data_IF_196306132507
#
_entry.id   IF_196306132507
#
_cell.length_a   1.000
_cell.length_b   1.000
_cell.length_c   1.000
_cell.angle_alpha   90.00
_cell.angle_beta   90.00
_cell.angle_gamma   90.00
#
_symmetry.space_group_name_H-M   'P 1'
#
loop_
_entity.id
_entity.type
_entity.pdbx_description
1 polymer ?
#
# COMPACT_ATOMS: atom_id res chain seq x y z
N UNK A 1 -0.10 -2.98 -12.71
CA UNK A 1 -0.30 -3.72 -11.72
C UNK A 1 -0.85 -3.14 -10.46
N UNK A 2 -1.63 -4.18 -9.86
CA UNK A 2 -2.16 -3.83 -8.48
C UNK A 2 -1.47 -2.72 -7.85
N UNK A 3 -2.46 -2.05 -7.18
CA UNK A 3 -2.38 -0.22 -7.06
C UNK A 3 -3.54 0.78 -7.09
N UNK A 4 -3.07 1.84 -7.04
CA UNK A 4 -3.98 2.93 -6.72
C UNK A 4 -3.34 4.23 -6.94
N UNK A 5 -3.54 5.62 -7.41
CA UNK A 5 -3.63 6.34 -7.77
C UNK A 5 -4.06 7.12 -6.85
N UNK A 6 -3.95 8.26 -6.09
CA UNK A 6 -4.83 9.55 -5.00
C UNK A 6 -4.04 10.74 -6.22
N UNK A 7 -5.31 11.23 -6.92
CA UNK A 7 -4.70 12.48 -7.57
C UNK A 7 -4.57 13.82 -7.04
N UNK A 8 -3.89 14.95 -7.10
CA UNK A 8 -3.73 16.13 -5.83
C UNK A 8 -4.83 16.74 -5.73
N UNK A 9 -5.56 17.28 -4.31
CA UNK A 9 -6.82 17.46 -3.88
C UNK A 9 -7.43 16.44 -3.50
N UNK A 10 -7.13 15.33 -4.02
CA UNK A 10 -8.00 14.25 -3.37
C UNK A 10 -8.12 14.14 -1.79
N UNK A 11 -6.78 13.69 -1.23
CA UNK A 11 -6.56 14.20 0.37
C UNK A 11 -6.44 15.49 0.31
N UNK A 12 -6.49 15.53 2.00
CA UNK A 12 -6.43 16.76 2.86
C UNK A 12 -4.64 17.09 3.00
N UNK A 13 -4.61 18.54 2.43
CA UNK A 13 -3.17 18.88 2.36
C UNK A 13 -2.72 19.63 4.16
N UNK A 14 -1.49 19.62 3.91
CA UNK A 14 -0.82 20.05 5.66
C UNK A 14 -1.16 19.41 6.44
N UNK A 15 -1.58 18.01 6.70
CA UNK A 15 -2.20 17.38 8.01
C UNK A 15 -1.31 15.90 7.83
N UNK A 16 -0.91 15.02 8.95
CA UNK A 16 -0.56 14.27 8.50
C UNK A 16 -1.89 13.11 8.64
N UNK A 17 -1.85 12.36 7.53
CA UNK A 17 -2.93 11.20 7.57
C UNK A 17 -2.13 9.76 8.16
N UNK A 18 -3.40 9.10 8.42
CA UNK A 18 -3.39 7.73 7.83
C UNK A 18 -3.85 6.54 6.90
N UNK A 19 -3.20 6.17 5.54
CA UNK A 19 -3.42 5.59 5.05
C UNK A 19 -3.72 3.75 5.15
N UNK A 20 -5.16 3.29 5.43
CA UNK A 20 -5.32 1.87 5.33
C UNK A 20 -6.07 1.36 4.13
N UNK A 21 -5.05 0.12 3.95
CA UNK A 21 -5.25 -0.41 2.92
C UNK A 21 -5.62 -2.06 3.07
N UNK A 22 -6.73 -2.83 2.53
CA UNK A 22 -7.54 -3.68 3.27
C UNK A 22 -7.46 -4.61 1.82
N UNK A 23 -7.59 -5.72 1.82
CA UNK A 23 -7.73 -6.80 0.47
C UNK A 23 -7.42 -8.64 0.95
N UNK A 24 -7.85 -8.99 0.14
CA UNK A 24 -7.30 -10.46 0.71
C UNK A 24 -6.78 -11.36 -0.62
N UNK A 25 -5.37 -11.59 0.37
CA UNK A 25 -4.67 -12.30 -0.37
C UNK A 25 -4.70 -13.85 -0.49
N UNK A 26 -4.69 -14.43 -1.80
CA UNK A 26 -4.38 -15.95 -1.38
C UNK A 26 -2.62 -16.29 -2.16
N UNK A 27 -2.15 -17.49 -1.66
CA UNK A 27 -0.77 -17.80 -2.28
C UNK A 27 -0.98 -20.03 -2.16
N UNK A 28 -0.51 -20.02 -3.35
CA UNK A 28 -0.48 -21.46 -3.50
C UNK A 28 0.53 -22.06 -2.78
N UNK A 29 1.54 -21.17 -2.59
CA UNK A 29 2.74 -21.73 -1.39
C UNK A 29 2.83 -20.70 -0.08
N UNK A 30 3.90 -21.19 0.81
CA UNK A 30 3.70 -20.71 1.92
C UNK A 30 5.01 -19.25 2.11
N UNK A 31 5.85 -19.40 1.03
CA UNK A 31 7.10 -18.41 0.60
C UNK A 31 6.33 -17.33 -0.68
N UNK A 32 5.14 -17.71 -1.39
CA UNK A 32 4.54 -17.12 -2.45
C UNK A 32 4.74 -15.95 -2.34
N UNK A 33 4.69 -15.03 -1.20
CA UNK A 33 4.25 -13.83 -1.01
C UNK A 33 5.43 -12.49 0.01
N UNK A 34 6.69 -13.03 0.29
CA UNK A 34 7.46 -13.51 0.95
C UNK A 34 8.45 -12.52 0.77
N UNK A 35 8.42 -11.85 -0.39
CA UNK A 35 9.82 -11.06 -0.69
C UNK A 35 8.83 -9.60 -1.78
N UNK A 36 7.62 -9.82 -1.58
CA UNK A 36 6.42 -9.00 -1.66
C UNK A 36 6.45 -7.62 -1.45
N UNK A 37 6.54 -6.54 -1.87
CA UNK A 37 6.66 -5.11 -1.27
C UNK A 37 5.80 -4.56 -1.12
N UNK A 38 4.70 -3.74 0.02
CA UNK A 38 3.86 -2.90 -0.93
C UNK A 38 4.65 -1.39 -0.40
N UNK A 39 4.67 -0.71 -1.77
CA UNK A 39 5.00 0.52 -2.09
C UNK A 39 4.03 1.59 -1.71
N UNK A 40 4.47 2.63 -1.09
CA UNK A 40 3.49 3.76 -0.82
C UNK A 40 4.52 5.10 -1.66
N UNK A 41 4.40 5.83 -2.51
CA UNK A 41 4.76 6.82 -3.36
C UNK A 41 3.91 8.07 -2.79
N UNK A 42 4.83 9.43 -2.82
CA UNK A 42 4.14 10.43 -2.58
C UNK A 42 4.91 11.32 -3.82
N UNK A 43 4.25 11.95 -4.66
CA UNK A 43 5.21 12.57 -5.60
C UNK A 43 4.94 14.38 -5.80
N UNK A 44 5.68 15.01 -5.93
CA UNK A 44 5.46 16.32 -6.52
C UNK A 44 5.66 16.13 -8.05
N UNK A 45 5.08 17.35 -8.94
CA UNK A 45 4.89 17.00 -10.00
C UNK A 45 6.65 17.05 -10.54
N UNK A 46 8.00 17.25 -9.85
CA UNK A 46 9.17 17.57 -10.46
C UNK A 46 10.00 15.98 -9.70
N UNK A 47 9.52 15.76 -8.63
CA UNK A 47 9.89 15.01 -7.44
C UNK A 47 9.68 14.19 -6.85
N UNK A 48 10.34 12.80 -6.43
CA UNK A 48 9.69 11.74 -6.09
C UNK A 48 10.33 12.50 -4.37
N UNK A 49 9.27 12.28 -3.61
CA UNK A 49 9.45 12.99 -2.11
C UNK A 49 9.38 11.68 -1.27
N UNK A 50 8.52 10.24 -1.05
CA UNK A 50 9.02 9.72 -0.32
C UNK A 50 8.76 8.64 -0.69
N UNK A 51 9.19 6.85 -0.08
CA UNK A 51 9.23 6.00 -0.59
C UNK A 51 8.93 5.20 1.27
N UNK A 52 7.97 4.48 1.55
CA UNK A 52 7.92 3.64 2.31
C UNK A 52 7.58 2.37 1.81
N UNK A 53 8.18 1.36 2.48
CA UNK A 53 8.09 0.06 1.85
C UNK A 53 7.71 -0.92 2.87
N UNK A 54 6.70 -1.80 2.76
CA UNK A 54 6.33 -2.37 4.17
C UNK A 54 6.42 -4.16 3.29
N UNK A 55 6.34 -5.52 4.07
CA UNK A 55 6.59 -6.44 3.28
C UNK A 55 5.22 -6.84 3.71
N UNK A 56 4.55 -7.66 2.16
CA UNK A 56 3.35 -8.71 2.55
C UNK A 56 3.04 -9.06 3.41
N UNK A 57 3.79 -9.85 3.97
CA UNK A 57 3.78 -10.57 4.96
C UNK A 57 4.43 -10.48 6.16
N UNK A 58 3.99 -9.49 7.23
CA UNK A 58 4.41 -9.46 8.67
C UNK A 58 4.40 -10.76 9.10
N UNK A 59 3.33 -11.42 9.07
CA UNK A 59 3.01 -13.12 9.44
C UNK A 59 3.10 -13.78 8.15
N UNK A 60 3.56 -15.29 7.95
CA UNK A 60 3.51 -16.06 6.92
C UNK A 60 1.80 -16.54 6.45
N UNK A 61 2.26 -16.49 5.04
CA UNK A 61 0.87 -16.87 4.46
C UNK A 61 0.85 -18.39 4.41
N UNK A 62 -0.91 -18.84 4.86
CA UNK A 62 -1.43 -19.88 5.12
C UNK A 62 -1.60 -20.52 3.22
N UNK A 63 -0.94 -21.32 2.94
CA UNK A 63 -0.78 -21.91 1.32
C UNK A 63 -2.51 -22.22 1.17
N UNK A 64 -3.09 -22.21 0.42
CA UNK A 64 -4.46 -22.69 -0.73
C UNK A 64 -5.51 -21.76 0.51
N UNK A 65 -5.51 -20.58 1.17
CA UNK A 65 -6.49 -19.86 1.78
C UNK A 65 -6.15 -18.38 1.30
N UNK A 66 -7.56 -17.93 1.44
CA UNK A 66 -7.86 -16.48 1.42
C UNK A 66 -7.49 -16.04 3.02
N UNK A 67 -6.87 -14.79 2.96
CA UNK A 67 -6.64 -14.39 4.29
C UNK A 67 -7.18 -12.30 3.73
N UNK A 68 -7.60 -12.49 4.84
CA UNK A 68 -7.74 -11.01 4.54
C UNK A 68 -6.60 -10.04 5.56
N UNK A 69 -5.76 -8.60 4.66
CA UNK A 69 -4.72 -8.24 5.33
C UNK A 69 -5.56 -6.94 5.17
N UNK A 70 -4.24 -6.27 6.39
CA UNK A 70 -5.01 -5.05 6.70
C UNK A 70 -3.52 -4.01 6.92
N UNK A 71 -3.55 -3.69 6.15
CA UNK A 71 -2.09 -1.95 6.26
C UNK A 71 -2.57 -1.03 7.12
N UNK A 72 -1.76 -0.32 7.38
CA UNK A 72 -1.75 0.71 8.03
C UNK A 72 -0.34 1.82 7.78
N UNK A 73 -0.49 2.37 7.09
CA UNK A 73 0.76 3.34 6.86
C UNK A 73 0.39 5.00 7.24
N UNK A 74 1.51 5.80 7.59
CA UNK A 74 1.27 6.62 8.27
C UNK A 74 2.12 8.15 6.47
N UNK A 75 1.41 8.46 6.54
CA UNK A 75 1.53 9.62 5.41
C UNK A 75 1.70 10.72 6.20
N UNK A 76 2.82 11.37 5.93
CA UNK A 76 3.32 12.86 6.04
C UNK A 76 2.29 14.00 5.35
N UNK A 77 2.44 14.88 6.16
CA UNK A 77 1.55 16.11 5.41
C UNK A 77 1.64 16.30 3.82
N UNK A 78 0.84 16.38 3.29
CA UNK A 78 0.78 16.62 1.38
C UNK A 78 0.71 18.13 1.27
N UNK A 79 1.38 18.14 0.31
CA UNK A 79 2.41 19.74 0.10
C UNK A 79 1.28 19.73 -1.55
N UNK A 80 1.00 21.25 -1.70
CA UNK A 80 0.05 21.62 -3.02
C UNK A 80 0.85 20.57 -4.20
N UNK A 81 -0.81 20.14 -4.84
CA UNK A 81 0.00 19.11 -5.86
C UNK A 81 0.54 18.22 -6.15
N UNK A 82 1.07 17.53 -4.92
CA UNK A 82 1.30 16.18 -4.58
C UNK A 82 0.27 15.34 -4.70
N UNK A 83 0.63 14.04 -5.27
CA UNK A 83 -0.40 13.04 -5.75
C UNK A 83 0.65 12.01 -4.70
N UNK A 84 -0.39 10.42 -4.21
CA UNK A 84 -0.06 9.68 -3.81
C UNK A 84 -0.24 8.20 -4.62
N UNK A 85 0.69 7.66 -4.82
CA UNK A 85 0.61 6.25 -5.57
C UNK A 85 0.82 4.94 -3.98
N UNK A 86 0.09 3.83 -3.82
CA UNK A 86 0.00 2.77 -3.73
C UNK A 86 0.57 1.25 -4.62
N UNK A 87 1.17 0.72 -4.28
CA UNK A 87 1.45 -0.02 -5.92
C UNK A 87 2.39 -1.87 -4.93
N UNK A 88 2.06 -2.63 -5.41
CA UNK A 88 2.51 -3.71 -5.31
C UNK A 88 3.68 -4.33 -6.01
N UNK A 89 4.75 -4.68 -5.33
CA UNK A 89 6.25 -4.59 -5.95
C UNK A 89 6.42 -6.20 -6.16
N UNK A 90 6.65 -7.15 -7.02
CA UNK A 90 6.91 -8.44 -7.00
C UNK A 90 8.24 -8.43 -7.46
N UNK A 91 8.98 -9.01 -6.00
CA UNK A 91 10.52 -9.94 -7.10
C UNK A 91 9.80 -10.99 -7.90
N UNK A 92 11.02 -11.37 -8.86
CA UNK A 92 11.02 -12.32 -9.71
C UNK A 92 10.49 -13.56 -8.79
N UNK A 93 9.52 -14.84 -9.25
CA UNK A 93 8.82 -15.96 -8.34
C UNK A 93 8.04 -15.58 -7.30
N UNK A 94 7.49 -14.21 -7.38
CA UNK A 94 6.64 -14.54 -6.18
C UNK A 94 5.04 -14.58 -6.76
N UNK A 95 4.33 -15.42 -6.46
CA UNK A 95 2.79 -15.57 -6.92
C UNK A 95 1.88 -15.78 -6.37
N UNK A 96 0.87 -15.16 -6.12
CA UNK A 96 -0.48 -14.78 -5.54
C UNK A 96 -1.57 -13.88 -6.59
N UNK A 97 -2.23 -14.22 -5.63
CA UNK A 97 -3.79 -13.82 -5.95
C UNK A 97 -4.21 -12.65 -5.17
N UNK A 98 -4.62 -11.36 -5.34
CA UNK A 98 -5.09 -10.43 -4.56
C UNK A 98 -6.42 -9.83 -5.21
N UNK A 99 -7.88 -9.76 -4.05
CA UNK A 99 -9.03 -9.84 -4.43
C UNK A 99 -9.80 -8.72 -3.31
N UNK A 100 -10.76 -7.63 -3.96
CA UNK A 100 -10.86 -6.62 -3.41
C UNK A 100 -9.85 -5.56 -2.15
N UNK A 101 -9.57 -4.78 -3.46
CA UNK A 101 -8.66 -4.00 -2.01
C UNK A 101 -9.81 -3.06 -2.08
N UNK A 102 -9.98 -2.19 -0.66
CA UNK A 102 -10.52 -1.33 -0.25
C UNK A 102 -9.38 -0.50 0.36
N UNK A 103 -9.27 1.10 0.14
CA UNK A 103 -8.66 1.92 0.93
C UNK A 103 -9.61 2.85 1.85
N UNK A 104 -9.23 3.28 2.46
CA UNK A 104 -9.64 4.09 3.90
C UNK A 104 -8.21 5.59 4.13
N UNK A 105 -9.07 6.21 4.54
CA UNK A 105 -8.24 7.29 4.76
C UNK A 105 -8.68 8.12 5.99
N UNK A 106 -8.10 8.30 6.83
CA UNK A 106 -8.43 9.24 8.56
C UNK A 106 -7.21 9.67 8.97
N UNK A 107 -7.49 10.80 9.74
CA UNK A 107 -6.37 12.28 10.11
C UNK A 107 -6.08 11.43 11.59
N UNK A 108 -4.64 11.44 11.50
CA UNK A 108 -4.05 11.30 12.79
C UNK A 108 -4.63 12.03 13.34
N UNK A 109 -4.58 11.88 15.10
CA UNK A 109 -5.45 12.51 16.25
C UNK A 109 -3.97 13.53 16.01
N UNK A 110 -4.62 14.58 16.52
CA UNK A 110 -3.75 15.62 16.35
C UNK A 110 -3.16 15.55 18.22
#
# INVERSE_FOLDING_TARGET
GAGFELPPGTLPEGRALFVEVKFERYVGDADGTRDVLGVLTVEAPDTLFHYETFRMDPLPARAGVWEPITYRMRLDPLGPGQRVKGYWWNRPGATFKLREPRLRVYAVKP
#
